data_IF_025936622637
#
_entry.id   IF_025936622637
#
_cell.length_a   1.000
_cell.length_b   1.000
_cell.length_c   1.000
_cell.angle_alpha   90.00
_cell.angle_beta   90.00
_cell.angle_gamma   90.00
#
_symmetry.space_group_name_H-M   'P 1'
#
loop_
_entity.id
_entity.type
_entity.pdbx_description
1 polymer ?
#
# COMPACT_ATOMS: atom_id res chain seq x y z
N UNK A 1 13.03 -5.33 0.16
CA UNK A 1 12.05 -6.10 0.45
C UNK A 1 12.78 -7.89 0.74
N UNK A 2 12.38 -9.16 0.86
CA UNK A 2 13.09 -9.93 0.72
C UNK A 2 12.02 -10.76 -0.06
N UNK A 3 13.02 -11.09 -1.34
CA UNK A 3 12.27 -12.54 -2.31
C UNK A 3 13.40 -12.87 -2.27
N UNK A 4 12.58 -14.65 -2.15
CA UNK A 4 13.08 -15.71 -1.35
C UNK A 4 12.45 -17.36 -2.14
N UNK A 5 13.40 -18.10 -2.45
CA UNK A 5 12.59 -19.16 -2.82
C UNK A 5 13.69 -20.25 -3.77
N UNK A 6 13.51 -21.02 -4.32
CA UNK A 6 14.25 -21.60 -5.41
C UNK A 6 14.49 -20.87 -6.72
N UNK A 7 16.35 -21.16 -6.54
CA UNK A 7 16.71 -20.08 -7.63
C UNK A 7 16.07 -19.97 -9.16
N UNK A 8 16.63 -18.97 -10.04
CA UNK A 8 17.02 -17.66 -9.48
C UNK A 8 15.52 -17.07 -8.87
N UNK A 9 15.72 -16.01 -7.93
CA UNK A 9 14.96 -14.91 -7.53
C UNK A 9 15.09 -13.64 -7.95
N UNK A 10 16.19 -13.63 -8.75
CA UNK A 10 16.32 -12.11 -8.48
C UNK A 10 15.33 -11.50 -10.34
N UNK A 11 14.77 -10.21 -10.25
CA UNK A 11 13.94 -10.08 -11.45
C UNK A 11 14.18 -10.04 -12.83
N UNK A 12 15.40 -9.66 -12.97
CA UNK A 12 16.59 -9.36 -14.28
C UNK A 12 16.45 -11.18 -15.07
N UNK A 13 16.22 -11.83 -13.85
CA UNK A 13 16.67 -13.48 -14.63
C UNK A 13 14.94 -13.74 -15.31
N UNK A 14 13.94 -13.28 -14.96
CA UNK A 14 12.30 -13.38 -15.70
C UNK A 14 12.15 -12.16 -16.89
N UNK A 15 13.15 -11.69 -17.28
CA UNK A 15 12.43 -10.60 -18.67
C UNK A 15 12.39 -9.27 -17.99
N UNK A 16 12.26 -8.18 -19.12
CA UNK A 16 12.50 -6.86 -18.93
C UNK A 16 11.17 -6.41 -18.54
N UNK A 17 9.75 -7.26 -18.98
CA UNK A 17 8.23 -6.66 -18.29
C UNK A 17 8.47 -7.19 -16.68
N UNK A 18 9.21 -7.91 -16.71
CA UNK A 18 9.02 -8.27 -15.01
C UNK A 18 9.45 -7.87 -14.08
N UNK A 19 10.93 -6.87 -14.89
CA UNK A 19 11.89 -6.59 -14.31
C UNK A 19 11.78 -4.83 -13.70
N UNK A 20 10.91 -4.62 -14.98
CA UNK A 20 10.02 -3.15 -14.68
C UNK A 20 9.11 -3.24 -13.73
N UNK A 21 7.75 -4.34 -14.16
CA UNK A 21 7.61 -4.12 -13.07
C UNK A 21 7.72 -4.31 -11.28
N UNK A 22 8.91 -5.46 -11.41
CA UNK A 22 9.54 -5.26 -9.92
C UNK A 22 9.71 -4.27 -9.36
N UNK A 23 10.42 -3.24 -10.98
CA UNK A 23 11.00 -1.99 -10.32
C UNK A 23 10.24 -0.89 -9.53
N UNK A 24 8.74 -0.61 -10.36
CA UNK A 24 7.94 -0.08 -9.80
C UNK A 24 7.64 -0.04 -8.63
N UNK A 25 7.31 -1.42 -8.29
CA UNK A 25 6.81 -1.67 -6.81
C UNK A 25 8.55 -1.44 -6.23
N UNK A 26 9.06 -1.81 -6.23
CA UNK A 26 10.15 -1.26 -5.61
C UNK A 26 10.72 0.14 -5.05
N UNK A 27 10.44 0.88 -6.36
CA UNK A 27 10.44 2.64 -6.23
C UNK A 27 9.24 2.82 -5.21
N UNK A 28 7.85 2.37 -5.39
CA UNK A 28 7.33 2.76 -4.78
C UNK A 28 7.62 2.50 -3.49
N UNK A 29 8.06 1.33 -2.90
CA UNK A 29 8.53 1.44 -1.36
C UNK A 29 9.59 2.27 -0.93
N UNK A 30 10.55 2.96 -1.59
CA UNK A 30 11.65 3.44 -1.43
C UNK A 30 11.08 4.95 -1.14
N UNK A 31 10.06 5.27 -2.47
CA UNK A 31 9.02 6.55 -2.28
C UNK A 31 8.50 6.69 -1.25
N UNK A 32 7.64 5.75 -0.25
CA UNK A 32 6.89 5.86 0.73
C UNK A 32 7.85 5.46 2.32
N UNK A 33 9.28 5.09 2.04
CA UNK A 33 9.77 4.77 3.22
C UNK A 33 9.77 6.04 4.24
N UNK A 34 9.22 7.30 4.56
CA UNK A 34 8.94 8.24 5.49
C UNK A 34 7.64 7.47 5.80
N UNK A 35 6.57 7.45 5.47
CA UNK A 35 5.75 6.94 5.65
C UNK A 35 5.41 5.36 6.30
N UNK A 36 6.30 4.77 5.96
CA UNK A 36 7.02 3.05 6.82
C UNK A 36 7.74 3.28 7.87
N UNK A 37 8.63 4.49 7.93
CA UNK A 37 8.78 4.89 9.36
C UNK A 37 8.31 4.95 10.64
N UNK A 38 7.29 5.98 10.05
CA UNK A 38 6.40 6.74 10.78
C UNK A 38 5.33 5.62 11.33
N UNK A 39 5.56 4.75 10.56
CA UNK A 39 4.34 3.86 10.64
C UNK A 39 5.06 2.21 11.54
N UNK A 40 5.94 1.87 11.66
CA UNK A 40 7.23 1.60 12.80
C UNK A 40 7.30 2.02 13.68
N UNK A 41 7.71 3.59 13.97
CA UNK A 41 7.40 3.84 15.29
C UNK A 41 6.64 3.81 16.10
N UNK A 42 5.31 3.91 15.58
CA UNK A 42 3.80 4.11 15.95
C UNK A 42 3.91 2.27 16.56
N UNK A 43 4.16 1.69 15.66
CA UNK A 43 4.02 0.23 16.38
C UNK A 43 5.00 -0.16 17.38
N UNK A 44 6.19 0.71 17.69
CA UNK A 44 6.82 0.50 18.59
C UNK A 44 6.28 0.80 19.89
N UNK A 45 5.61 2.03 19.85
CA UNK A 45 4.96 2.47 20.66
C UNK A 45 3.54 2.28 20.96
N UNK A 46 2.78 1.83 20.46
CA UNK A 46 1.44 1.36 21.04
C UNK A 46 1.31 -0.38 20.97
N UNK A 47 2.50 -1.10 20.14
CA UNK A 47 1.91 -2.56 20.14
C UNK A 47 1.06 -3.08 18.46
N UNK A 48 0.68 -1.57 17.75
CA UNK A 48 -0.84 -2.47 16.72
C UNK A 48 0.78 -2.41 15.74
N UNK A 49 0.65 -3.29 14.85
CA UNK A 49 1.21 -3.93 13.64
C UNK A 49 1.01 -3.33 12.47
N UNK A 50 2.32 -3.19 11.63
CA UNK A 50 2.04 -1.99 10.71
C UNK A 50 0.76 -2.58 9.57
N UNK A 51 1.21 -4.07 9.46
CA UNK A 51 0.01 -4.58 8.82
C UNK A 51 -1.35 -5.04 9.36
N UNK A 52 -2.17 -4.29 9.47
CA UNK A 52 -3.73 -4.31 9.68
C UNK A 52 -4.89 -4.99 9.25
N UNK A 53 -5.69 -6.04 10.16
CA UNK A 53 -6.58 -6.84 9.48
C UNK A 53 -7.56 -5.35 9.53
N UNK A 54 -8.50 -5.47 8.86
CA UNK A 54 -9.41 -3.97 8.64
C UNK A 54 -10.42 -4.32 10.06
N UNK A 55 -10.55 -5.04 10.87
CA UNK A 55 -11.33 -5.08 12.26
C UNK A 55 -10.35 -4.83 13.52
N UNK A 56 -9.38 -4.89 13.42
CA UNK A 56 -8.54 -4.26 14.29
C UNK A 56 -8.51 -2.26 14.45
N UNK A 57 -9.23 -2.08 13.17
CA UNK A 57 -9.92 -0.57 13.11
C UNK A 57 -11.29 -0.41 13.17
N UNK A 58 -11.73 -1.19 12.71
CA UNK A 58 -13.72 -0.69 12.69
C UNK A 58 -14.15 -2.20 13.23
N UNK A 59 -13.89 -2.43 14.51
CA UNK A 59 -14.37 -3.53 14.83
C UNK A 59 -16.00 -3.50 15.11
N UNK A 60 -16.64 -2.90 15.04
CA UNK A 60 -18.19 -2.39 14.78
C UNK A 60 -19.01 -2.81 13.61
N UNK A 61 -18.33 -2.71 12.32
CA UNK A 61 -18.27 -3.37 11.39
C UNK A 61 -18.48 -4.73 11.19
N UNK A 62 -19.47 -5.24 10.96
CA UNK A 62 -19.62 -6.97 10.93
C UNK A 62 -19.08 -7.05 9.63
N UNK A 63 -18.62 -6.10 8.70
CA UNK A 63 -18.76 -6.78 6.93
C UNK A 63 -16.87 -7.18 7.50
N UNK A 64 -16.43 -6.00 7.71
CA UNK A 64 -14.95 -6.25 7.65
C UNK A 64 -14.34 -7.23 8.60
N UNK A 65 -14.95 -7.98 9.81
CA UNK A 65 -14.70 -9.47 10.01
C UNK A 65 -14.71 -11.08 9.05
N UNK A 66 -15.04 -10.52 8.28
CA UNK A 66 -14.77 -11.71 6.96
C UNK A 66 -14.03 -10.97 5.77
N UNK A 67 -13.25 -10.17 6.17
CA UNK A 67 -12.55 -9.90 5.16
C UNK A 67 -11.01 -10.10 5.65
N UNK A 68 -10.51 -10.95 4.49
CA UNK A 68 -9.35 -11.17 4.82
C UNK A 68 -8.07 -11.20 3.80
N UNK A 69 -8.25 -10.12 3.28
CA UNK A 69 -8.12 -10.36 1.66
C UNK A 69 -7.13 -8.62 1.32
N UNK A 70 -7.94 -7.96 2.49
CA UNK A 70 -8.15 -6.34 2.31
C UNK A 70 -7.19 -6.01 3.52
N UNK A 71 -5.92 -5.31 3.45
CA UNK A 71 -5.29 -5.08 5.24
C UNK A 71 -5.39 -3.61 5.09
N UNK A 72 -5.11 -2.63 6.48
CA UNK A 72 -4.26 -1.45 6.28
C UNK A 72 -3.19 -2.12 6.72
N UNK A 73 -1.92 -0.39 6.20
CA UNK A 73 -0.66 -0.54 5.77
C UNK A 73 -0.34 0.89 6.44
N UNK A 74 -0.65 0.55 8.23
CA UNK A 74 -0.02 1.21 8.53
C UNK A 74 -1.65 1.86 9.17
N UNK A 75 -1.95 2.95 9.52
CA UNK A 75 -3.33 3.47 9.88
C UNK A 75 -3.93 4.11 8.28
N UNK A 76 -3.10 4.72 7.42
CA UNK A 76 -4.06 5.52 6.80
C UNK A 76 -4.09 4.98 4.89
N UNK A 77 -3.23 3.79 5.26
CA UNK A 77 -3.74 3.08 3.44
C UNK A 77 -4.08 1.99 3.60
N UNK A 78 -5.31 1.51 2.92
CA UNK A 78 -6.01 0.04 2.29
C UNK A 78 -5.10 -0.23 1.70
N UNK A 79 -5.00 -1.94 1.77
CA UNK A 79 -4.33 -2.50 0.35
C UNK A 79 -5.45 -3.30 -0.09
N UNK A 80 -5.59 -4.03 -1.13
CA UNK A 80 -6.45 -5.23 -1.41
C UNK A 80 -5.35 -5.74 -3.00
N UNK A 81 -5.11 -6.66 -2.56
CA UNK A 81 -3.81 -6.85 -3.79
C UNK A 81 -4.55 -7.65 -5.02
N UNK A 82 -4.32 -8.08 -6.13
CA UNK A 82 -4.56 -9.00 -6.64
C UNK A 82 -3.74 -10.16 -6.85
N UNK A 83 -5.06 -11.10 -7.03
CA UNK A 83 -4.26 -12.82 -6.53
C UNK A 83 -4.46 -13.19 -8.43
N UNK A 84 -5.32 -13.27 -8.81
CA UNK A 84 -5.42 -13.64 -10.51
C UNK A 84 -4.82 -12.35 -11.30
N UNK A 85 -5.01 -13.31 -12.85
CA UNK A 85 -4.28 -12.08 -14.07
C UNK A 85 -5.58 -11.78 -14.18
N UNK A 86 -6.02 -10.65 -13.06
CA UNK A 86 -7.22 -9.60 -13.39
C UNK A 86 -6.59 -7.94 -13.45
N UNK A 87 -7.26 -7.04 -13.52
CA UNK A 87 -7.09 -5.80 -13.40
C UNK A 87 -7.64 -4.61 -12.84
N UNK A 88 -8.85 -5.93 -12.35
CA UNK A 88 -9.93 -5.06 -11.30
C UNK A 88 -10.72 -6.19 -10.58
N UNK A 89 -10.95 -5.73 -8.71
CA UNK A 89 -11.14 -6.50 -8.17
C UNK A 89 -12.23 -5.61 -7.46
N UNK A 90 -13.03 -6.75 -6.69
CA UNK A 90 -14.48 -6.04 -5.33
C UNK A 90 -13.32 -5.90 -4.61
N UNK A 91 -13.89 -4.58 -3.82
CA UNK A 91 -12.94 -4.08 -2.64
C UNK A 91 -14.16 -3.68 -1.81
N UNK A 92 -14.22 -3.45 -0.10
CA UNK A 92 -15.17 -3.10 0.72
C UNK A 92 -14.42 -1.64 1.50
N UNK A 93 -15.27 -0.97 1.21
CA UNK A 93 -14.57 0.07 1.78
C UNK A 93 -15.74 0.65 3.46
N UNK A 94 -14.77 0.38 4.17
CA UNK A 94 -15.44 0.67 5.27
C UNK A 94 -15.91 2.32 5.67
N UNK A 95 -16.79 2.56 6.82
CA UNK A 95 -17.18 3.82 6.83
C UNK A 95 -16.38 5.24 6.46
N UNK A 96 -15.31 5.19 6.39
CA UNK A 96 -15.19 6.51 5.83
C UNK A 96 -14.67 6.53 4.62
N UNK A 97 -14.08 7.69 4.00
CA UNK A 97 -14.02 8.01 2.73
C UNK A 97 -12.97 7.93 1.84
N UNK A 98 -12.38 7.00 1.30
CA UNK A 98 -11.30 6.82 0.47
C UNK A 98 -11.00 7.58 -1.02
N UNK A 99 -10.10 7.49 -0.60
CA UNK A 99 -9.32 8.21 -2.18
C UNK A 99 -8.20 7.09 -2.84
N UNK A 100 -8.17 7.01 -4.47
CA UNK A 100 -7.26 6.23 -5.02
C UNK A 100 -5.77 6.24 -4.82
N UNK A 101 -4.39 5.65 -4.43
CA UNK A 101 -3.64 6.47 -4.22
C UNK A 101 -2.67 6.87 -5.67
N UNK A 102 -2.84 5.94 -6.37
CA UNK A 102 -2.32 5.45 -8.24
C UNK A 102 -3.49 6.95 -9.00
N UNK A 103 -4.71 6.88 -8.79
CA UNK A 103 -5.71 7.91 -9.69
C UNK A 103 -5.99 9.10 -9.15
N UNK A 104 -6.02 9.05 -7.68
CA UNK A 104 -6.84 10.19 -7.22
C UNK A 104 -8.27 9.94 -6.79
N UNK A 105 -8.85 9.51 -7.75
CA UNK A 105 -10.49 9.13 -7.70
C UNK A 105 -11.03 8.72 -5.74
N UNK A 106 -12.11 9.39 -5.85
CA UNK A 106 -12.62 9.52 -4.79
C UNK A 106 -13.62 8.15 -4.73
N UNK A 107 -13.77 7.45 -3.38
CA UNK A 107 -14.58 6.52 -3.46
C UNK A 107 -15.66 6.69 -1.75
N UNK A 108 -16.70 6.63 -1.78
CA UNK A 108 -17.73 6.33 -0.18
C UNK A 108 -17.18 5.01 0.11
N UNK A 109 -17.93 5.04 1.31
CA UNK A 109 -17.79 3.57 1.80
C UNK A 109 -19.02 2.98 1.08
N UNK A 110 -18.81 1.50 1.48
CA UNK A 110 -19.72 0.03 0.99
C UNK A 110 -18.58 -0.56 -0.21
N UNK A 111 -19.04 -1.00 -1.07
CA UNK A 111 -18.76 -1.90 -1.96
C UNK A 111 -18.52 -1.78 -3.43
N UNK A 112 -16.93 -1.78 -3.84
CA UNK A 112 -16.74 -1.03 -5.04
C UNK A 112 -15.80 -1.94 -6.26
N UNK A 113 -16.16 -2.19 -7.13
CA UNK A 113 -15.23 -2.70 -8.41
C UNK A 113 -14.44 -2.07 -8.85
N UNK A 114 -12.75 -2.08 -8.73
CA UNK A 114 -11.94 -1.37 -8.30
C UNK A 114 -10.70 -1.48 -9.38
N UNK A 115 -10.48 -0.57 -10.71
CA UNK A 115 -9.50 -1.32 -10.98
C UNK A 115 -7.98 -1.03 -10.05
N UNK A 116 -6.86 -1.69 -10.23
CA UNK A 116 -5.64 -1.61 -10.27
C UNK A 116 -4.90 -0.40 -11.09
N UNK A 117 -4.01 0.09 -10.85
CA UNK A 117 -3.55 1.55 -11.34
C UNK A 117 -1.69 0.63 -11.98
N UNK A 118 -0.94 1.49 -12.14
CA UNK A 118 0.54 1.04 -12.76
C UNK A 118 1.09 -0.22 -11.59
N UNK A 119 0.73 0.10 -10.14
CA UNK A 119 1.20 -1.02 -9.13
C UNK A 119 0.18 -1.43 -9.41
N UNK A 120 0.13 -2.88 -9.51
CA UNK A 120 -0.83 -4.35 -9.41
C UNK A 120 -1.37 -4.80 -8.10
N UNK A 121 -2.19 -3.60 -7.57
CA UNK A 121 -2.51 -3.57 -6.55
C UNK A 121 -3.96 -2.34 -6.45
N UNK A 122 -4.88 -2.37 -6.12
CA UNK A 122 -5.57 -1.60 -5.16
C UNK A 122 -5.31 -1.03 -4.20
N UNK A 123 -4.70 0.29 -3.78
CA UNK A 123 -4.28 1.03 -3.05
C UNK A 123 -4.89 2.33 -2.73
N UNK A 124 -5.78 2.36 -1.59
CA UNK A 124 -6.62 3.54 -1.06
C UNK A 124 -5.98 3.99 -0.04
N UNK A 125 -5.88 5.21 0.04
CA UNK A 125 -6.09 6.15 1.62
C UNK A 125 -7.01 6.83 1.58
N UNK A 126 -7.40 7.19 2.99
CA UNK A 126 -8.36 7.67 3.81
C UNK A 126 -8.15 8.94 3.10
N UNK A 127 -9.48 9.92 2.96
CA UNK A 127 -9.73 11.02 2.76
C UNK A 127 -9.34 11.81 3.74
N UNK A 128 -8.28 13.38 3.15
CA UNK A 128 -7.54 13.90 4.10
C UNK A 128 -6.03 13.40 4.64
N UNK A 129 -5.81 12.08 4.49
CA UNK A 129 -4.61 11.96 4.87
C UNK A 129 -3.47 12.47 4.22
N UNK A 130 -2.27 12.41 4.62
CA UNK A 130 -1.02 13.21 4.59
C UNK A 130 0.07 12.18 4.85
N UNK A 131 0.65 12.05 3.42
CA UNK A 131 1.34 10.37 2.73
C UNK A 131 2.56 10.93 2.30
N UNK A 132 3.45 11.14 3.52
CA UNK A 132 5.21 11.80 3.53
C UNK A 132 5.70 10.65 2.40
N UNK A 133 6.45 11.31 1.19
CA UNK A 133 7.24 10.51 0.38
C UNK A 133 8.48 11.32 0.18
N UNK A 134 9.68 10.72 0.23
CA UNK A 134 11.14 11.18 -0.29
C UNK A 134 11.25 10.86 -2.18
N UNK A 135 11.88 11.26 -2.90
CA UNK A 135 12.44 10.96 -3.83
C UNK A 135 13.03 9.82 -4.35
N UNK A 136 13.08 8.77 -4.83
CA UNK A 136 13.25 7.09 -5.36
C UNK A 136 14.89 7.49 -5.18
N UNK A 137 15.48 6.62 -4.49
CA UNK A 137 16.59 6.26 -3.78
C UNK A 137 17.04 5.06 -4.04
N UNK A 138 18.39 4.35 -4.46
CA UNK A 138 18.47 3.39 -4.32
C UNK A 138 19.06 2.54 -3.42
N UNK A 139 19.38 3.00 -2.50
CA UNK A 139 19.47 2.29 -1.07
C UNK A 139 18.96 3.46 0.20
N UNK A 140 19.06 2.82 1.48
CA UNK A 140 18.11 3.60 2.25
C UNK A 140 18.95 4.70 2.85
N UNK A 141 20.79 4.48 2.98
CA UNK A 141 21.60 5.51 3.11
C UNK A 141 21.76 6.79 2.17
N UNK A 142 20.99 6.30 1.06
CA UNK A 142 21.00 7.34 -0.18
C UNK A 142 19.23 8.33 -0.08
N UNK A 143 18.49 7.71 1.04
CA UNK A 143 17.45 8.64 0.70
C UNK A 143 17.55 10.21 1.20
N UNK A 144 17.50 11.05 0.02
CA UNK A 144 16.70 12.94 0.38
C UNK A 144 16.01 13.27 1.27
N UNK A 145 16.23 13.01 2.36
CA UNK A 145 15.30 13.29 3.89
C UNK A 145 14.60 14.88 3.94
N UNK A 146 15.83 15.41 3.20
CA UNK A 146 15.49 17.41 3.53
C UNK A 146 14.30 17.31 2.29
N UNK A 147 14.45 16.33 1.07
CA UNK A 147 13.14 17.02 0.14
C UNK A 147 12.16 15.93 0.27
N UNK A 148 11.74 15.51 1.44
CA UNK A 148 10.22 14.70 1.53
C UNK A 148 9.11 15.60 1.57
N UNK A 149 7.95 15.44 0.87
CA UNK A 149 6.90 16.07 0.55
C UNK A 149 6.00 15.50 1.26
N UNK A 150 5.06 16.07 1.82
CA UNK A 150 3.82 15.43 2.40
C UNK A 150 2.89 15.59 1.75
N UNK A 151 1.99 14.48 0.77
CA UNK A 151 0.86 14.65 -0.33
C UNK A 151 -0.06 14.40 0.61
N UNK A 152 -1.21 15.56 0.59
CA UNK A 152 -2.49 15.61 1.01
C UNK A 152 -3.36 14.55 -0.04
N UNK A 153 -4.30 13.49 0.00
CA UNK A 153 -5.06 13.11 -0.59
C UNK A 153 -6.76 13.39 -0.08
#
# INVERSE_FOLDING_TARGET
ARVHGAPPTEPWYYGEDFTDAFRQSAELKYTLMPYILDQAEKCTQTGLPMLRALLIEYPEDPAVWQIDDQYLFGSDMMVAPLFESVQDRFVYLPADRWVDYQTGKSYDAGWHRIAAGEIPAVILVRKGAIIPQAPVAQSTDKIEWEKVKNIKY
#
